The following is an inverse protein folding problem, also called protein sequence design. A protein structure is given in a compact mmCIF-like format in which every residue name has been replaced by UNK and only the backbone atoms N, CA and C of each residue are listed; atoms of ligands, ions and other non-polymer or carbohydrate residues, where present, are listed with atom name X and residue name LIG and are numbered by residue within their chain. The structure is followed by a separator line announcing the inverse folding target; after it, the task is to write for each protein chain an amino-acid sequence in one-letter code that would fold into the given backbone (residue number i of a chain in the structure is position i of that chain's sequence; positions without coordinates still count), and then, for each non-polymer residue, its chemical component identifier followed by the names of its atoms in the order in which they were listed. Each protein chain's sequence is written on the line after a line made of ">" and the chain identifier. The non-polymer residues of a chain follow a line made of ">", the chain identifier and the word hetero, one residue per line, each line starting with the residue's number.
data_IF_472741475618
#
_entry.id   IF_472741475618
#
_cell.length_a   1.000
_cell.length_b   1.000
_cell.length_c   1.000
_cell.angle_alpha   90.00
_cell.angle_beta   90.00
_cell.angle_gamma   90.00
#
_symmetry.space_group_name_H-M   'P 1'
#
loop_
_entity.id
_entity.type
_entity.pdbx_description
1 polymer ?
#
# COMPACT_ATOMS: atom_id res chain seq x y z
N UNK A 1 -23.38 -28.11 17.74
CA UNK A 1 -22.47 -28.20 18.88
C UNK A 1 -20.78 -27.64 18.32
N UNK A 2 -20.67 -26.85 18.17
CA UNK A 2 -18.78 -26.14 17.73
C UNK A 2 -18.20 -26.95 18.37
N UNK A 3 -17.48 -27.78 17.53
CA UNK A 3 -16.37 -28.71 18.24
C UNK A 3 -14.57 -28.20 18.17
N UNK A 4 -13.97 -28.69 18.75
CA UNK A 4 -12.54 -28.60 18.26
C UNK A 4 -12.15 -27.78 17.27
N UNK A 5 -12.33 -28.87 16.23
CA UNK A 5 -12.06 -29.07 15.32
C UNK A 5 -12.63 -27.56 14.17
N UNK A 6 -13.59 -27.49 14.07
CA UNK A 6 -14.29 -26.44 13.90
C UNK A 6 -13.61 -25.11 14.53
N UNK A 7 -13.28 -24.78 15.69
CA UNK A 7 -12.72 -23.89 16.40
C UNK A 7 -11.56 -24.00 15.77
N UNK A 8 -10.67 -24.57 15.46
CA UNK A 8 -9.29 -24.34 14.68
C UNK A 8 -9.82 -23.80 13.03
N UNK A 9 -10.16 -24.17 12.34
CA UNK A 9 -11.03 -23.70 11.12
C UNK A 9 -11.29 -22.14 11.21
N UNK A 10 -11.89 -21.91 12.26
CA UNK A 10 -12.58 -20.68 12.70
C UNK A 10 -11.41 -19.51 12.57
N UNK A 11 -10.44 -20.33 13.40
CA UNK A 11 -9.08 -19.45 14.44
C UNK A 11 -8.67 -18.80 12.88
N UNK A 12 -8.56 -20.00 12.02
CA UNK A 12 -7.27 -20.10 11.03
C UNK A 12 -7.82 -18.97 9.92
N UNK A 13 -9.32 -18.99 9.78
CA UNK A 13 -10.37 -17.93 8.71
C UNK A 13 -10.13 -16.89 9.30
N UNK A 14 -10.24 -16.41 10.51
CA UNK A 14 -10.18 -14.92 11.08
C UNK A 14 -8.34 -14.97 11.05
N UNK A 15 -7.17 -15.61 11.39
CA UNK A 15 -6.09 -14.96 11.42
C UNK A 15 -6.02 -14.70 9.59
N UNK A 16 -6.04 -15.68 8.40
CA UNK A 16 -6.47 -15.28 7.44
C UNK A 16 -6.44 -14.08 6.90
N UNK A 17 -7.96 -13.53 7.33
CA UNK A 17 -8.69 -12.21 7.38
C UNK A 17 -7.21 -11.03 8.23
N UNK A 18 -6.88 -11.34 9.15
CA UNK A 18 -6.74 -10.58 9.94
C UNK A 18 -4.74 -9.68 8.66
N UNK A 19 -4.55 -11.08 8.74
CA UNK A 19 -2.89 -10.87 7.61
C UNK A 19 -3.27 -10.85 6.22
N UNK A 20 -4.29 -9.86 5.86
CA UNK A 20 -5.11 -9.36 4.95
C UNK A 20 -5.18 -10.34 3.29
N UNK A 21 -5.10 -11.43 3.63
CA UNK A 21 -5.58 -12.80 2.65
C UNK A 21 -4.50 -14.11 2.64
N UNK A 22 -4.04 -14.68 4.55
CA UNK A 22 -3.34 -15.48 3.97
C UNK A 22 -4.03 -17.00 4.11
N UNK A 23 -4.11 -17.32 2.98
CA UNK A 23 -5.33 -18.28 2.74
C UNK A 23 -4.58 -19.48 3.39
N UNK A 24 -3.53 -20.37 2.73
CA UNK A 24 -3.38 -21.56 3.10
C UNK A 24 -3.15 -22.03 3.97
N UNK A 25 -3.05 -21.69 5.40
CA UNK A 25 -2.95 -22.09 7.11
C UNK A 25 -4.55 -22.61 7.08
N UNK A 26 -5.72 -21.54 6.25
CA UNK A 26 -6.75 -22.08 6.74
C UNK A 26 -7.44 -23.25 5.26
N UNK A 27 -6.71 -22.97 4.36
CA UNK A 27 -7.19 -24.30 3.56
C UNK A 27 -6.95 -25.36 4.23
N UNK A 28 -5.66 -25.65 4.75
CA UNK A 28 -5.09 -26.62 5.05
C UNK A 28 -5.83 -27.53 6.47
N UNK A 29 -6.23 -26.44 7.45
CA UNK A 29 -7.42 -26.84 8.67
C UNK A 29 -8.45 -27.34 8.07
N UNK A 30 -9.09 -26.64 6.79
CA UNK A 30 -10.40 -27.01 6.03
C UNK A 30 -10.09 -28.65 5.93
N UNK A 31 -9.18 -28.65 5.04
CA UNK A 31 -9.05 -29.84 4.61
C UNK A 31 -8.27 -30.87 5.43
N UNK A 32 -7.95 -30.82 6.36
CA UNK A 32 -7.74 -31.87 8.10
C UNK A 32 -9.09 -32.04 8.94
N UNK A 33 -9.57 -30.84 8.41
CA UNK A 33 -10.92 -30.86 9.76
C UNK A 33 -11.96 -31.78 8.51
N UNK A 34 -12.28 -31.67 7.01
CA UNK A 34 -13.15 -32.52 6.45
C UNK A 34 -12.53 -33.73 5.50
N UNK A 35 -11.40 -34.28 6.50
CA UNK A 35 -10.60 -34.94 5.85
C UNK A 35 -10.52 -35.51 4.20
N UNK A 36 -10.35 -34.53 3.60
CA UNK A 36 -9.96 -33.74 2.09
C UNK A 36 -8.09 -34.19 1.93
N UNK A 37 -7.98 -34.23 0.63
CA UNK A 37 -7.02 -34.12 0.31
C UNK A 37 -6.44 -33.54 -0.34
N UNK A 38 -7.28 -32.09 -1.10
CA UNK A 38 -6.72 -30.98 -1.64
C UNK A 38 -8.36 -29.73 -0.88
N UNK A 39 -7.41 -28.90 -1.05
CA UNK A 39 -8.45 -27.72 -0.58
C UNK A 39 -8.21 -26.53 -1.86
N UNK A 40 -9.21 -25.86 -2.32
CA UNK A 40 -8.63 -24.81 -3.36
C UNK A 40 -9.63 -23.84 -3.08
N UNK A 41 -9.27 -22.51 -3.02
CA UNK A 41 -9.86 -21.25 -2.83
C UNK A 41 -9.83 -19.96 -4.35
N UNK A 42 -10.29 -20.42 -5.40
CA UNK A 42 -11.07 -19.51 -6.56
C UNK A 42 -11.47 -18.29 -6.19
N UNK A 43 -10.86 -17.59 -6.28
CA UNK A 43 -11.25 -15.94 -6.34
C UNK A 43 -11.17 -15.43 -7.86
N UNK A 44 -11.40 -14.28 -8.36
CA UNK A 44 -11.13 -13.59 -9.35
C UNK A 44 -9.93 -13.47 -9.49
N UNK A 45 -9.49 -14.37 -10.78
CA UNK A 45 -7.85 -14.43 -11.66
C UNK A 45 -7.00 -14.62 -10.73
N UNK A 46 -6.96 -15.68 -9.55
CA UNK A 46 -6.04 -16.41 -8.99
C UNK A 46 -7.21 -17.55 -8.46
N UNK A 47 -6.08 -18.86 -7.88
CA UNK A 47 -6.24 -19.68 -7.43
C UNK A 47 -5.45 -19.84 -6.08
N UNK A 48 -6.03 -19.82 -4.40
CA UNK A 48 -5.10 -20.08 -3.55
C UNK A 48 -5.51 -21.77 -3.21
N UNK A 49 -4.04 -22.33 -2.70
CA UNK A 49 -4.23 -23.76 -2.49
C UNK A 49 -3.11 -24.05 -0.86
N UNK A 50 -2.89 -24.84 -0.79
CA UNK A 50 -2.42 -25.09 0.66
C UNK A 50 -0.91 -24.87 0.68
N UNK A 51 -0.62 -24.24 -0.51
CA UNK A 51 1.68 -24.19 -0.53
C UNK A 51 1.24 -22.70 -1.26
N UNK A 52 -0.03 -21.95 -1.91
CA UNK A 52 0.32 -20.43 -1.59
C UNK A 52 -0.97 -20.20 -2.64
N UNK A 53 -0.82 -19.23 -3.47
CA UNK A 53 -1.63 -18.36 -4.73
C UNK A 53 -1.29 -18.57 -5.60
N UNK A 54 -1.58 -18.65 -7.27
CA UNK A 54 -1.53 -18.69 -8.40
C UNK A 54 -2.41 -18.19 -9.29
N UNK A 55 -1.83 -17.44 -10.43
CA UNK A 55 -2.54 -17.00 -11.62
C UNK A 55 -3.84 -18.07 -11.79
N UNK A 56 -4.64 -18.04 -11.77
CA UNK A 56 -6.04 -19.15 -13.03
C UNK A 56 -7.10 -18.31 -12.82
N UNK A 57 -8.01 -17.94 -14.08
CA UNK A 57 -9.32 -18.14 -14.50
C UNK A 57 -10.34 -18.46 -13.44
N UNK A 58 -11.11 -18.05 -13.10
CA UNK A 58 -12.60 -18.87 -12.41
C UNK A 58 -12.96 -20.08 -13.50
N UNK A 59 -12.66 -21.01 -12.96
CA UNK A 59 -13.34 -22.52 -13.69
C UNK A 59 -14.76 -22.50 -14.31
N UNK A 60 -15.30 -22.39 -15.38
CA UNK A 60 -16.28 -22.48 -16.16
C UNK A 60 -17.16 -23.22 -15.40
N UNK A 61 -16.83 -24.37 -14.81
CA UNK A 61 -17.81 -25.69 -13.95
C UNK A 61 -19.06 -24.18 -13.15
N UNK A 62 -18.35 -22.76 -12.08
CA UNK A 62 -18.97 -22.64 -11.43
C UNK A 62 -19.65 -21.56 -12.02
N UNK A 63 -19.80 -21.42 -13.22
CA UNK A 63 -20.69 -20.23 -13.54
C UNK A 63 -22.24 -20.49 -13.59
N UNK A 64 -22.87 -19.52 -13.06
CA UNK A 64 -24.55 -19.77 -12.73
C UNK A 64 -25.14 -20.68 -12.06
N UNK A 65 -24.29 -21.30 -10.84
CA UNK A 65 -24.01 -21.30 -9.71
C UNK A 65 -24.78 -20.74 -8.58
N UNK A 66 -25.92 -21.25 -7.70
CA UNK A 66 -25.97 -20.31 -6.27
C UNK A 66 -24.77 -20.32 -5.53
N UNK A 67 -24.88 -19.44 -4.84
CA UNK A 67 -23.96 -19.35 -4.01
C UNK A 67 -24.35 -19.52 -1.97
N UNK A 68 -24.01 -19.37 -1.69
CA UNK A 68 -24.00 -20.34 -0.24
C UNK A 68 -24.41 -21.56 -0.55
N UNK A 69 -24.94 -22.50 -1.66
CA UNK A 69 -25.25 -23.65 -1.91
C UNK A 69 -24.32 -24.90 -1.77
N UNK A 70 -23.85 -25.98 -1.52
CA UNK A 70 -22.41 -27.14 -1.37
C UNK A 70 -23.38 -27.75 -2.72
N UNK A 71 -22.40 -27.87 -3.76
CA UNK A 71 -22.28 -28.87 -4.71
C UNK A 71 -21.57 -30.24 -4.52
N UNK A 72 -22.49 -31.32 -4.79
CA UNK A 72 -21.51 -32.19 -4.76
C UNK A 72 -20.55 -32.50 -6.04
N UNK A 73 -20.10 -33.47 -5.64
CA UNK A 73 -18.96 -33.97 -6.67
C UNK A 73 -19.51 -34.60 -8.30
N UNK A 74 -20.59 -35.34 -7.94
CA UNK A 74 -21.75 -35.36 -9.40
C UNK A 74 -22.08 -34.44 -10.02
N UNK A 75 -22.64 -33.32 -9.18
CA UNK A 75 -23.23 -32.12 -10.06
C UNK A 75 -22.21 -31.80 -10.92
N UNK A 76 -21.28 -31.57 -9.79
CA UNK A 76 -19.77 -30.63 -10.75
C UNK A 76 -19.37 -31.88 -11.89
N UNK A 77 -19.14 -32.93 -11.98
CA UNK A 77 -18.67 -33.57 -12.73
C UNK A 77 -19.87 -33.57 -14.20
N UNK A 78 -20.64 -34.07 -14.08
CA UNK A 78 -21.97 -33.53 -15.16
C UNK A 78 -21.57 -32.46 -15.99
N UNK A 79 -21.68 -30.87 -15.30
CA UNK A 79 -21.31 -29.93 -15.59
C UNK A 79 -19.66 -29.75 -16.21
N UNK A 80 -18.74 -30.27 -15.94
CA UNK A 80 -17.59 -30.12 -15.99
C UNK A 80 -17.06 -32.09 -16.17
N UNK A 81 -16.96 -32.60 -17.09
CA UNK A 81 -16.52 -33.90 -16.96
C UNK A 81 -15.27 -34.02 -17.03
N UNK A 82 -14.29 -33.10 -17.60
CA UNK A 82 -12.60 -32.63 -17.26
C UNK A 82 -12.17 -32.15 -15.97
N UNK A 83 -13.17 -32.48 -14.76
CA UNK A 83 -12.65 -32.39 -13.02
C UNK A 83 -12.56 -33.99 -13.23
N UNK A 84 -13.38 -35.10 -13.96
CA UNK A 84 -12.82 -36.37 -13.35
C UNK A 84 -11.57 -36.86 -13.78
N UNK A 85 -11.02 -37.69 -12.60
CA UNK A 85 -9.82 -38.24 -12.74
C UNK A 85 -8.82 -38.10 -11.83
N UNK A 86 -8.83 -36.94 -11.41
CA UNK A 86 -8.10 -36.06 -10.46
C UNK A 86 -8.47 -36.30 -9.02
N UNK A 87 -10.01 -36.71 -8.68
CA UNK A 87 -10.34 -37.30 -7.54
C UNK A 87 -11.24 -38.30 -7.42
N UNK A 88 -12.31 -38.62 -6.40
CA UNK A 88 -13.13 -39.19 -6.44
C UNK A 88 -14.57 -39.00 -5.96
N UNK A 89 -14.46 -37.75 -5.63
CA UNK A 89 -15.79 -36.94 -4.76
C UNK A 89 -15.05 -35.36 -4.72
N UNK A 90 -16.18 -34.88 -5.03
CA UNK A 90 -15.30 -33.21 -4.53
C UNK A 90 -16.86 -32.70 -3.65
N UNK A 91 -16.39 -31.99 -3.18
CA UNK A 91 -17.24 -30.34 -2.74
C UNK A 91 -17.15 -29.15 -2.97
N UNK A 92 -18.14 -28.48 -3.52
CA UNK A 92 -17.64 -26.61 -3.71
C UNK A 92 -19.12 -25.70 -2.81
N UNK A 93 -18.75 -24.98 -2.28
CA UNK A 93 -19.25 -24.12 -2.28
C UNK A 93 -19.08 -22.33 -2.78
N UNK A 94 -20.10 -21.59 -3.16
CA UNK A 94 -19.90 -20.17 -3.56
C UNK A 94 -20.24 -19.24 -2.47
N UNK A 95 -19.16 -18.12 -2.35
CA UNK A 95 -18.96 -17.21 -1.44
C UNK A 95 -19.14 -15.63 -1.96
N UNK A 96 -19.35 -15.08 -1.44
CA UNK A 96 -19.50 -13.73 -1.89
C UNK A 96 -17.95 -12.96 -1.06
N UNK A 97 -17.46 -12.54 -2.54
CA UNK A 97 -16.35 -11.44 -2.06
C UNK A 97 -16.69 -9.92 -2.36
N UNK A 98 -16.02 -9.40 -1.35
CA UNK A 98 -16.04 -7.41 -1.80
C UNK A 98 -15.62 -7.37 -3.23
N UNK A 99 -15.17 -8.05 -4.10
CA UNK A 99 -14.75 -7.90 -5.19
C UNK A 99 -15.22 -9.21 -6.35
N UNK A 100 -16.17 -9.65 -6.01
CA UNK A 100 -17.38 -10.71 -6.69
C UNK A 100 -17.17 -11.80 -6.06
N UNK A 101 -17.14 -12.95 -6.57
CA UNK A 101 -17.52 -13.95 -6.14
C UNK A 101 -15.91 -14.92 -6.11
N UNK A 102 -16.32 -16.21 -4.71
CA UNK A 102 -15.11 -16.81 -4.37
C UNK A 102 -15.56 -18.29 -4.58
N UNK A 103 -15.34 -19.10 -4.90
CA UNK A 103 -15.36 -20.65 -5.13
C UNK A 103 -14.39 -21.40 -3.79
N UNK A 104 -14.90 -22.30 -3.05
CA UNK A 104 -13.86 -22.94 -2.22
C UNK A 104 -14.53 -24.28 -2.55
N UNK A 105 -13.09 -25.71 -2.87
CA UNK A 105 -13.36 -26.66 -3.35
C UNK A 105 -12.22 -27.61 -2.85
N UNK A 106 -13.33 -28.42 -2.15
CA UNK A 106 -12.60 -29.90 -1.93
C UNK A 106 -12.60 -31.06 -2.95
N UNK A 107 -11.57 -31.61 -2.30
CA UNK A 107 -11.60 -33.07 -3.17
C UNK A 107 -11.22 -33.88 -2.15
N UNK A 108 -11.52 -35.53 -2.50
CA UNK A 108 -10.94 -36.99 -2.01
C UNK A 108 -10.53 -37.50 -2.98
N UNK A 109 -9.28 -38.53 -2.90
CA UNK A 109 -8.61 -39.16 -3.72
C UNK A 109 -9.88 -40.77 -3.58
N UNK A 110 -10.01 -40.75 -2.75
CA UNK A 110 -10.16 -41.98 -1.62
C UNK A 110 -11.59 -41.50 -1.14
N UNK A 111 -12.74 -42.05 -1.42
CA UNK A 111 -14.15 -42.73 -0.82
C UNK A 111 -15.28 -41.20 -0.89
N UNK A 112 -16.00 -41.16 -0.45
CA UNK A 112 -17.01 -40.06 -0.76
C UNK A 112 -17.18 -38.49 0.60
N UNK A 113 -17.53 -37.50 0.43
CA UNK A 113 -17.77 -36.48 1.56
C UNK A 113 -19.26 -37.34 1.70
N UNK A 114 -19.65 -37.22 3.42
CA UNK A 114 -21.14 -37.28 3.61
C UNK A 114 -21.42 -36.26 3.66
N UNK A 115 -23.14 -36.12 3.89
CA UNK A 115 -23.95 -35.14 4.11
C UNK A 115 -23.57 -33.83 5.33
N UNK A 116 -22.90 -34.83 6.59
CA UNK A 116 -22.58 -33.95 7.42
C UNK A 116 -21.12 -33.01 7.42
N UNK A 117 -20.40 -33.65 6.12
CA UNK A 117 -19.10 -32.61 5.86
C UNK A 117 -19.83 -31.41 4.93
N UNK A 118 -20.82 -31.42 3.89
CA UNK A 118 -21.42 -30.64 3.39
C UNK A 118 -22.40 -29.55 4.39
N UNK A 119 -22.58 -30.05 5.18
CA UNK A 119 -23.83 -29.09 6.62
C UNK A 119 -22.20 -28.44 7.13
N UNK A 120 -21.12 -29.14 7.75
CA UNK A 120 -19.84 -28.23 8.22
C UNK A 120 -19.41 -27.26 7.17
N UNK A 121 -19.72 -27.53 5.96
CA UNK A 121 -19.05 -26.48 4.75
C UNK A 121 -19.50 -25.25 4.88
N UNK A 122 -21.02 -25.37 4.70
CA UNK A 122 -22.28 -24.93 4.59
C UNK A 122 -22.50 -23.76 5.89
N UNK A 123 -22.05 -24.21 7.09
CA UNK A 123 -22.24 -23.66 8.27
C UNK A 123 -20.92 -22.62 8.17
N UNK A 124 -19.69 -23.29 7.73
CA UNK A 124 -18.56 -22.57 7.57
C UNK A 124 -18.52 -20.92 6.56
N UNK A 125 -19.11 -20.97 5.76
CA UNK A 125 -19.45 -20.33 4.04
C UNK A 125 -19.56 -18.54 4.94
N UNK A 126 -20.44 -17.93 5.88
CA UNK A 126 -20.69 -16.83 6.26
C UNK A 126 -19.42 -16.38 7.04
N UNK A 127 -18.36 -17.27 7.57
CA UNK A 127 -17.69 -17.12 8.49
C UNK A 127 -16.39 -17.13 7.11
N UNK A 128 -15.71 -17.36 6.43
CA UNK A 128 -15.51 -17.06 4.91
C UNK A 128 -15.81 -16.10 4.03
N UNK A 129 -16.65 -15.59 3.96
CA UNK A 129 -17.35 -14.31 3.89
C UNK A 129 -16.86 -13.24 4.69
N UNK A 130 -17.36 -13.65 5.79
CA UNK A 130 -16.53 -12.56 6.91
C UNK A 130 -14.97 -12.17 6.90
N UNK A 131 -14.05 -13.29 6.87
CA UNK A 131 -12.89 -12.90 6.73
C UNK A 131 -12.36 -12.63 5.50
N UNK A 132 -12.48 -12.93 4.19
CA UNK A 132 -12.47 -12.63 2.89
C UNK A 132 -12.79 -11.05 3.01
N UNK A 133 -14.22 -10.65 3.68
CA UNK A 133 -13.89 -8.61 4.08
C UNK A 133 -12.87 -8.12 4.51
N UNK A 134 -12.88 -8.79 5.82
CA UNK A 134 -11.71 -8.09 7.08
C UNK A 134 -10.49 -8.17 5.81
N UNK A 135 -9.96 -9.33 5.52
CA UNK A 135 -8.59 -9.26 4.21
C UNK A 135 -8.77 -7.73 3.71
N UNK A 136 -10.21 -7.84 2.57
CA UNK A 136 -10.27 -6.64 1.84
C UNK A 136 -9.77 -5.70 2.20
N UNK A 137 -10.47 -5.16 3.46
CA UNK A 137 -9.96 -3.85 4.49
C UNK A 137 -8.90 -3.34 4.85
N UNK A 138 -8.43 -4.77 5.47
CA UNK A 138 -6.86 -4.77 6.10
C UNK A 138 -5.96 -4.65 4.82
N UNK A 139 -5.94 -5.10 3.46
CA UNK A 139 -5.23 -4.99 2.18
C UNK A 139 -5.53 -3.74 2.01
N UNK A 140 -7.09 -3.13 1.52
CA UNK A 140 -6.49 -1.62 1.48
C UNK A 140 -6.56 -0.31 2.35
N UNK A 141 -6.38 -0.58 3.85
CA UNK A 141 -6.12 0.19 4.39
C UNK A 141 -4.26 0.09 4.89
N UNK A 142 -3.74 -1.23 4.66
CA UNK A 142 -2.63 -1.14 4.01
C UNK A 142 -1.87 -0.23 2.92
N UNK A 143 -2.38 -1.05 1.73
CA UNK A 143 -2.38 0.05 0.36
C UNK A 143 -2.13 1.73 1.01
N UNK A 144 -3.19 2.05 1.13
CA UNK A 144 -3.27 3.61 1.95
C UNK A 144 -2.39 4.01 2.77
N UNK A 145 -1.91 3.35 3.43
CA UNK A 145 -0.69 3.45 3.95
C UNK A 145 0.57 3.91 3.72
N UNK A 146 0.65 3.13 2.81
CA UNK A 146 1.84 2.41 1.91
C UNK A 146 1.74 3.77 1.28
N UNK A 147 0.87 4.33 0.09
CA UNK A 147 0.48 5.48 -0.63
C UNK A 147 0.63 6.62 0.20
N UNK A 148 0.32 6.91 1.22
CA UNK A 148 0.88 7.97 2.35
C UNK A 148 1.95 8.05 2.98
N UNK A 149 2.78 6.99 3.05
CA UNK A 149 4.06 7.17 3.10
C UNK A 149 5.02 7.44 1.98
N UNK A 150 4.36 7.03 1.01
CA UNK A 150 5.40 7.25 -0.67
C UNK A 150 4.98 8.82 -0.45
N UNK A 151 4.25 9.64 -0.26
CA UNK A 151 4.00 10.60 -0.66
C UNK A 151 4.53 11.51 0.76
N UNK A 152 4.49 11.54 1.64
CA UNK A 152 5.11 11.78 2.68
C UNK A 152 7.09 11.63 2.60
N UNK A 153 7.23 10.85 2.23
CA UNK A 153 8.94 10.40 1.58
C UNK A 153 9.07 11.25 0.46
N UNK A 154 8.37 11.61 -0.57
CA UNK A 154 8.73 12.63 -1.25
C UNK A 154 8.84 13.70 -1.12
N UNK A 155 7.94 14.32 -0.32
CA UNK A 155 7.76 15.45 0.46
C UNK A 155 8.62 15.67 1.75
N UNK A 156 9.18 14.90 1.91
CA UNK A 156 10.62 15.20 2.83
C UNK A 156 10.13 14.99 4.25
N UNK A 157 8.86 14.59 4.70
CA UNK A 157 8.20 14.70 5.96
C UNK A 157 8.11 13.74 6.67
N UNK A 158 8.20 13.48 7.98
CA UNK A 158 8.26 12.20 8.50
C UNK A 158 7.56 12.68 10.04
N UNK A 159 6.40 11.76 10.87
CA UNK A 159 6.06 12.31 11.81
C UNK A 159 6.65 11.62 13.13
N UNK A 160 6.82 12.33 13.96
CA UNK A 160 7.46 11.37 15.49
C UNK A 160 6.13 12.07 16.89
N UNK A 161 6.01 11.24 17.49
CA UNK A 161 5.65 11.26 18.81
C UNK A 161 6.86 11.44 19.82
N UNK A 162 6.43 12.14 21.25
CA UNK A 162 7.48 12.16 22.23
C UNK A 162 7.32 11.16 23.12
N UNK A 163 8.07 10.15 23.64
CA UNK A 163 8.16 9.84 25.15
C UNK A 163 7.48 10.45 26.58
N UNK A 164 7.54 9.91 27.81
CA UNK A 164 7.66 10.58 28.88
C UNK A 164 9.37 11.25 29.27
N UNK A 165 10.00 10.87 28.59
CA UNK A 165 11.42 11.09 28.94
C UNK A 165 11.50 12.82 27.79
N UNK A 166 10.73 12.88 26.38
CA UNK A 166 11.28 13.74 25.49
C UNK A 166 11.72 13.46 24.60
N UNK A 167 11.89 11.99 24.37
CA UNK A 167 13.00 11.27 23.16
C UNK A 167 11.54 10.86 22.18
N UNK A 168 12.07 11.80 20.83
CA UNK A 168 11.24 11.41 19.93
C UNK A 168 11.06 9.95 19.61
N UNK A 169 9.89 9.22 19.38
CA UNK A 169 9.66 7.97 18.64
C UNK A 169 9.21 8.15 17.53
N UNK A 170 9.74 7.80 15.79
CA UNK A 170 9.41 8.19 14.86
C UNK A 170 7.93 7.03 14.59
N UNK A 171 6.93 7.63 14.35
CA UNK A 171 5.63 7.17 13.58
C UNK A 171 6.04 6.58 12.16
N UNK A 172 6.95 6.80 11.46
CA UNK A 172 6.44 6.38 10.41
C UNK A 172 7.87 5.90 9.65
N UNK A 173 8.25 5.26 8.52
CA UNK A 173 9.72 5.03 8.02
C UNK A 173 10.62 6.18 8.00
N UNK A 174 9.88 7.24 7.23
CA UNK A 174 10.57 8.53 6.79
C UNK A 174 11.32 9.45 8.29
N UNK A 175 9.90 9.26 9.25
CA UNK A 175 10.91 9.50 10.58
C UNK A 175 12.08 8.78 10.58
N UNK A 176 11.66 7.87 10.78
CA UNK A 176 13.08 7.12 11.46
C UNK A 176 14.18 7.11 10.81
N UNK A 177 14.05 7.16 9.17
CA UNK A 177 15.26 7.21 8.00
C UNK A 177 15.72 8.88 8.18
N UNK A 178 15.13 10.26 8.80
CA UNK A 178 15.40 11.28 9.16
C UNK A 178 16.10 11.29 10.60
N UNK A 179 15.25 10.75 11.33
CA UNK A 179 16.42 10.65 12.83
C UNK A 179 17.64 9.98 12.65
N UNK A 180 17.60 8.43 11.61
CA UNK A 180 19.17 8.09 12.01
C UNK A 180 19.92 8.84 11.23
N UNK A 181 20.04 9.56 10.57
CA UNK A 181 20.96 10.62 9.95
C UNK A 181 21.43 11.77 10.83
N UNK A 182 21.18 11.51 12.07
CA UNK A 182 21.24 12.85 13.06
C UNK A 182 22.65 12.40 13.63
N UNK A 183 23.54 12.78 13.97
CA UNK A 183 24.75 12.73 14.87
C UNK A 183 24.44 12.43 16.53
N UNK A 184 22.96 13.34 16.37
CA UNK A 184 22.36 12.84 18.02
C UNK A 184 20.89 13.28 18.29
N UNK A 185 19.73 12.32 18.65
CA UNK A 185 18.37 12.50 18.62
C UNK A 185 18.40 14.01 19.52
N UNK A 186 17.71 14.69 19.12
CA UNK A 186 17.07 15.77 20.20
C UNK A 186 16.29 15.44 21.04
N UNK A 187 16.19 15.88 21.82
CA UNK A 187 15.22 15.78 23.47
C UNK A 187 14.08 16.88 22.86
N UNK A 188 12.90 17.17 23.42
CA UNK A 188 11.99 17.63 23.56
C UNK A 188 12.54 19.12 24.71
N UNK A 189 12.20 20.37 24.62
CA UNK A 189 12.63 21.41 25.10
C UNK A 189 11.67 21.39 26.37
N UNK A 190 12.33 21.30 27.52
CA UNK A 190 11.39 21.81 28.85
C UNK A 190 10.44 22.86 29.23
N UNK A 191 10.75 23.96 28.40
CA UNK A 191 9.85 25.14 28.33
C UNK A 191 9.17 25.21 27.14
N UNK A 192 8.62 24.08 26.40
CA UNK A 192 8.14 24.44 25.35
C UNK A 192 6.81 24.61 25.23
N UNK A 193 6.80 26.12 24.97
CA UNK A 193 5.11 26.72 24.44
C UNK A 193 3.97 25.23 23.74
N UNK A 194 3.36 26.08 23.40
CA UNK A 194 2.22 25.07 22.29
C UNK A 194 2.79 24.99 21.33
N UNK A 195 3.15 25.64 20.43
CA UNK A 195 4.26 25.11 19.05
C UNK A 195 5.64 25.20 19.38
N UNK A 196 6.93 24.65 19.25
CA UNK A 196 8.34 25.16 18.57
C UNK A 196 8.61 24.20 17.47
N UNK A 197 9.48 25.31 16.47
CA UNK A 197 10.42 24.96 15.31
C UNK A 197 11.67 24.67 15.93
N UNK A 198 12.20 23.69 16.02
CA UNK A 198 13.73 22.90 16.00
C UNK A 198 14.71 22.95 14.68
N UNK A 199 15.37 23.46 14.53
CA UNK A 199 16.41 23.51 13.57
C UNK A 199 17.41 22.25 14.01
N UNK A 200 17.30 20.99 13.25
CA UNK A 200 18.10 19.64 13.60
C UNK A 200 19.48 19.52 13.33
N UNK A 201 19.29 19.74 11.83
CA UNK A 201 20.46 20.12 10.88
C UNK A 201 20.62 21.43 9.54
N UNK A 202 21.15 21.21 9.03
CA UNK A 202 21.24 22.58 8.02
C UNK A 202 19.80 22.37 6.94
N UNK A 203 19.50 21.31 6.86
CA UNK A 203 18.52 21.28 5.95
C UNK A 203 17.43 20.21 6.71
N UNK A 204 17.15 19.88 8.11
CA UNK A 204 16.24 19.11 8.67
C UNK A 204 15.81 19.77 9.93
N UNK A 205 14.37 20.21 9.63
CA UNK A 205 13.64 21.06 10.72
C UNK A 205 12.58 20.07 11.84
N UNK A 206 12.41 20.26 12.71
CA UNK A 206 11.06 19.28 13.52
C UNK A 206 10.37 20.64 14.12
N UNK A 207 8.99 20.19 13.56
CA UNK A 207 7.93 21.22 14.20
C UNK A 207 7.19 20.35 15.46
N UNK A 208 7.50 21.12 16.08
CA UNK A 208 6.51 20.43 17.45
C UNK A 208 5.25 21.12 17.95
N UNK A 209 4.20 20.24 18.42
CA UNK A 209 3.29 20.89 18.79
C UNK A 209 2.37 20.20 19.99
N UNK A 210 2.09 20.42 20.80
CA UNK A 210 1.66 20.39 22.39
C UNK A 210 0.17 20.02 22.04
N UNK A 211 -0.83 18.98 21.82
CA UNK A 211 -2.12 18.50 21.74
C UNK A 211 -2.45 19.31 23.46
N UNK A 212 -4.23 18.84 23.24
CA UNK A 212 -5.39 19.53 24.43
C UNK A 212 -4.43 18.45 25.70
N UNK A 213 -4.38 16.86 25.48
CA UNK A 213 -4.08 15.95 26.41
C UNK A 213 -2.66 16.30 27.17
N UNK A 214 -2.05 17.07 26.83
CA UNK A 214 -0.37 17.24 27.04
C UNK A 214 0.49 16.09 26.12
N UNK A 215 -0.14 15.50 25.60
CA UNK A 215 0.43 15.01 24.34
C UNK A 215 1.61 15.79 23.26
N UNK A 216 3.09 15.97 23.03
CA UNK A 216 3.64 16.47 21.92
C UNK A 216 3.92 15.30 20.74
N UNK A 217 3.62 16.32 19.59
CA UNK A 217 3.34 15.43 18.26
C UNK A 217 4.78 16.37 17.50
N UNK A 218 5.32 15.81 16.70
CA UNK A 218 6.44 16.41 15.68
C UNK A 218 6.22 16.42 14.35
N UNK A 219 6.51 16.89 13.72
CA UNK A 219 7.04 16.95 12.22
C UNK A 219 8.33 17.17 12.01
N UNK A 220 8.68 16.28 11.84
CA UNK A 220 10.22 16.59 10.88
C UNK A 220 10.03 17.14 9.48
N UNK A 221 10.67 18.02 8.90
CA UNK A 221 11.03 18.35 7.32
C UNK A 221 12.19 18.17 6.48
N UNK A 222 12.93 17.51 5.73
CA UNK A 222 14.05 18.06 4.89
C UNK A 222 13.49 18.90 4.00
N UNK A 223 14.61 19.85 4.52
CA UNK A 223 13.93 21.42 4.00
C UNK A 223 14.44 21.61 2.41
N UNK A 224 15.62 20.79 2.29
CA UNK A 224 16.23 20.31 1.17
C UNK A 224 16.08 19.33 0.27
N UNK A 225 15.22 19.40 -0.75
CA UNK A 225 14.54 18.59 -1.61
C UNK A 225 14.99 18.89 -2.82
N UNK A 226 15.27 17.42 -3.32
CA UNK A 226 15.90 17.31 -4.80
C UNK A 226 14.96 17.78 -5.85
N UNK A 227 15.06 18.52 -6.73
CA UNK A 227 14.39 18.80 -7.71
C UNK A 227 14.45 17.97 -8.95
N UNK A 228 12.91 17.42 -9.81
CA UNK A 228 13.04 16.71 -10.66
C UNK A 228 14.60 16.84 -11.69
N UNK A 229 14.80 15.68 -12.21
CA UNK A 229 15.84 15.89 -13.38
C UNK A 229 15.67 16.47 -14.40
N UNK A 230 16.66 17.53 -15.10
CA UNK A 230 15.87 18.80 -16.33
C UNK A 230 14.82 18.05 -17.66
N UNK A 231 15.31 16.88 -17.67
CA UNK A 231 14.24 16.20 -18.47
C UNK A 231 12.83 16.19 -18.10
N UNK A 232 12.68 15.82 -16.77
CA UNK A 232 11.37 15.57 -16.22
C UNK A 232 10.67 16.96 -16.21
N UNK A 233 11.62 17.82 -15.82
CA UNK A 233 11.27 19.57 -15.36
C UNK A 233 10.66 20.02 -17.11
N UNK A 234 11.21 19.48 -17.87
CA UNK A 234 10.99 19.98 -19.61
C UNK A 234 9.96 19.12 -19.34
N UNK A 235 9.68 18.55 -19.56
CA UNK A 235 7.91 17.64 -19.92
C UNK A 235 6.94 18.29 -19.34
N UNK A 236 7.24 18.17 -17.94
CA UNK A 236 6.16 19.02 -17.13
C UNK A 236 5.60 20.36 -17.13
N UNK A 237 6.61 21.04 -17.37
CA UNK A 237 6.88 22.67 -17.26
C UNK A 237 6.62 23.11 -18.92
N UNK A 238 6.25 21.98 -20.12
CA UNK A 238 6.35 21.90 -21.55
C UNK A 238 7.55 23.52 -21.83
N UNK A 239 8.79 23.29 -21.01
CA UNK A 239 10.23 23.49 -21.78
C UNK A 239 10.99 22.62 -21.82
N UNK A 240 12.01 23.71 -23.02
CA UNK A 240 12.91 22.90 -23.58
C UNK A 240 13.96 22.43 -22.71
N UNK A 241 14.80 21.50 -22.69
CA UNK A 241 15.88 20.88 -21.95
C UNK A 241 17.20 22.05 -21.40
N UNK A 242 17.43 23.28 -22.13
CA UNK A 242 17.91 24.17 -22.08
C UNK A 242 17.37 25.40 -20.92
N UNK A 243 16.20 25.47 -21.04
CA UNK A 243 15.44 26.32 -20.26
C UNK A 243 15.03 25.58 -18.58
N UNK A 244 14.78 23.76 -18.88
CA UNK A 244 14.19 23.60 -18.14
C UNK A 244 15.66 23.24 -16.76
N UNK A 245 17.17 23.00 -17.29
CA UNK A 245 18.27 23.15 -16.83
C UNK A 245 18.79 24.62 -15.97
N UNK A 246 18.29 26.11 -16.72
CA UNK A 246 18.29 26.96 -15.72
C UNK A 246 16.84 27.25 -14.92
N UNK A 247 16.06 26.67 -15.38
CA UNK A 247 14.47 26.71 -13.99
C UNK A 247 15.00 25.77 -12.92
N UNK A 248 16.09 24.90 -13.38
CA UNK A 248 16.46 23.68 -11.72
C UNK A 248 17.30 24.87 -11.75
N UNK A 249 18.51 25.09 -12.37
CA UNK A 249 19.47 25.88 -11.22
C UNK A 249 18.86 27.30 -10.52
N UNK A 250 18.14 27.80 -11.02
CA UNK A 250 17.37 28.82 -10.11
C UNK A 250 16.86 28.97 -8.70
N UNK A 251 15.59 27.54 -8.94
CA UNK A 251 15.03 27.22 -8.57
C UNK A 251 15.80 26.54 -7.16
N UNK A 252 17.18 26.17 -7.15
CA UNK A 252 18.06 25.74 -5.84
C UNK A 252 18.69 27.23 -5.49
N UNK A 253 18.54 27.99 -6.27
CA UNK A 253 18.72 28.82 -5.25
C UNK A 253 20.15 29.65 -6.16
N UNK A 254 20.44 29.74 -7.12
CA UNK A 254 21.42 29.50 -7.70
C UNK A 254 21.12 31.49 -8.42
N UNK A 255 21.89 32.62 -8.14
CA UNK A 255 21.22 33.30 -9.15
C UNK A 255 21.46 33.45 -10.41
N UNK A 256 21.05 34.07 -11.26
CA UNK A 256 21.00 34.27 -12.76
C UNK A 256 22.47 34.18 -13.44
N UNK A 257 23.19 34.82 -12.70
CA UNK A 257 25.03 34.93 -13.18
C UNK A 257 25.69 32.98 -12.48
N UNK A 258 25.60 33.00 -11.54
CA UNK A 258 25.81 31.48 -10.96
C UNK A 258 25.15 30.40 -11.98
N UNK A 259 24.23 30.26 -12.34
CA UNK A 259 23.40 29.51 -13.34
C UNK A 259 24.03 29.57 -14.50
N UNK A 260 24.31 31.12 -15.45
CA UNK A 260 24.96 30.83 -16.70
C UNK A 260 26.27 30.26 -16.53
N UNK A 261 27.27 30.76 -15.52
CA UNK A 261 28.14 30.23 -15.31
C UNK A 261 28.73 28.46 -14.71
N UNK A 262 27.57 28.12 -14.30
CA UNK A 262 27.24 26.35 -14.13
C UNK A 262 27.29 25.65 -15.23
N UNK A 263 26.30 26.45 -16.08
CA UNK A 263 25.38 26.16 -17.54
C UNK A 263 26.57 26.06 -18.67
N UNK A 264 28.01 26.64 -18.60
CA UNK A 264 28.40 27.23 -19.57
C UNK A 264 28.01 28.11 -20.76
N UNK A 265 26.53 29.00 -19.94
CA UNK A 265 26.06 29.79 -20.78
C UNK A 265 26.39 31.44 -20.62
N UNK A 266 26.46 32.01 -21.71
CA UNK A 266 26.90 33.54 -21.90
C UNK A 266 25.83 34.40 -20.91
N UNK A 267 26.22 35.73 -20.11
CA UNK A 267 24.56 36.20 -19.37
C UNK A 267 24.03 36.67 -20.08
N UNK A 268 24.08 36.65 -21.30
CA UNK A 268 23.12 37.49 -22.44
C UNK A 268 22.13 36.17 -22.79
N UNK A 269 22.94 35.15 -23.06
CA UNK A 269 21.83 33.32 -23.20
C UNK A 269 20.50 33.08 -22.47
N UNK A 270 21.69 33.26 -20.66
CA UNK A 270 20.95 33.26 -19.64
C UNK A 270 20.13 33.96 -19.57
N UNK A 271 19.92 35.65 -20.51
CA UNK A 271 18.66 36.44 -19.58
C UNK A 271 17.50 36.20 -20.47
N UNK A 272 18.16 35.82 -22.40
CA UNK A 272 17.45 35.46 -22.66
C UNK A 272 16.12 34.03 -22.59
N UNK A 273 16.67 33.21 -22.29
CA UNK A 273 16.20 31.80 -21.46
C UNK A 273 15.17 32.15 -20.59
N UNK A 274 15.47 32.85 -19.50
CA UNK A 274 15.24 33.62 -18.37
C UNK A 274 13.83 34.11 -18.59
N UNK A 275 13.66 34.86 -19.97
CA UNK A 275 12.33 35.85 -20.45
C UNK A 275 11.34 34.58 -20.68
N UNK A 276 12.03 33.89 -21.78
CA UNK A 276 11.09 32.86 -22.21
C UNK A 276 10.58 31.81 -21.39
N UNK A 277 11.00 31.89 -20.05
CA UNK A 277 10.50 30.54 -19.45
C UNK A 277 9.33 31.59 -18.77
N UNK A 278 10.09 32.78 -18.03
CA UNK A 278 8.93 33.77 -17.38
C UNK A 278 7.47 33.94 -18.34
N UNK A 279 7.76 34.01 -19.74
CA UNK A 279 6.37 34.08 -20.82
C UNK A 279 5.43 32.87 -20.66
N UNK A 280 6.45 31.84 -20.69
CA UNK A 280 5.86 30.14 -20.96
C UNK A 280 5.26 30.01 -19.75
N UNK A 281 6.02 30.24 -18.42
CA UNK A 281 5.25 30.15 -17.03
C UNK A 281 4.08 30.80 -16.71
N UNK A 282 3.92 32.34 -17.07
CA UNK A 282 3.58 33.19 -17.13
C UNK A 282 3.70 33.31 -15.20
N UNK A 283 5.27 33.94 -15.21
CA UNK A 283 6.21 34.63 -13.91
C UNK A 283 6.48 35.57 -13.92
N UNK A 284 6.35 36.70 -13.28
CA UNK A 284 6.80 37.80 -13.34
C UNK A 284 8.12 37.98 -13.20
N UNK A 285 9.33 37.23 -12.10
CA UNK A 285 10.30 36.95 -12.28
C UNK A 285 11.15 35.93 -11.41
N UNK A 286 12.17 35.76 -11.01
CA UNK A 286 12.59 34.72 -10.18
C UNK A 286 12.18 34.22 -8.93
N UNK A 287 11.73 35.11 -8.43
CA UNK A 287 10.79 35.08 -6.94
C UNK A 287 9.74 34.07 -7.10
N UNK A 288 9.09 34.86 -8.53
CA UNK A 288 7.71 33.77 -8.86
C UNK A 288 8.16 32.70 -9.14
N UNK A 289 8.97 32.58 -10.25
CA UNK A 289 9.37 31.20 -10.59
C UNK A 289 9.55 30.04 -9.95
N UNK A 290 10.35 30.66 -8.41
CA UNK A 290 10.53 29.95 -7.58
C UNK A 290 9.72 29.13 -6.56
N UNK A 291 9.21 30.55 -6.53
CA UNK A 291 7.45 30.07 -5.93
C UNK A 291 6.28 28.39 -6.51
N UNK A 292 6.81 29.36 -7.84
CA UNK A 292 5.66 28.37 -8.66
C UNK A 292 5.95 26.93 -8.85
N UNK A 293 7.92 26.56 -8.79
CA UNK A 293 8.17 25.50 -9.03
C UNK A 293 7.97 24.44 -7.47
N UNK A 294 8.43 25.43 -6.05
CA UNK A 294 8.54 24.90 -4.85
C UNK A 294 6.70 24.16 -4.46
N UNK A 295 5.63 25.30 -5.05
CA UNK A 295 4.15 25.00 -4.46
C UNK A 295 3.82 24.01 -5.45
N UNK A 296 4.32 23.35 -6.39
CA UNK A 296 4.06 22.67 -7.59
C UNK A 296 4.10 20.87 -7.10
N UNK A 297 3.21 20.64 -7.70
CA UNK A 297 3.37 18.75 -7.70
C UNK A 297 4.45 18.44 -7.97
N UNK A 298 5.39 19.03 -8.87
CA UNK A 298 6.62 18.65 -9.21
C UNK A 298 7.55 18.33 -8.61
N UNK A 299 7.62 18.91 -7.07
CA UNK A 299 8.60 18.58 -5.59
C UNK A 299 8.37 17.16 -5.03
N UNK A 300 7.00 17.01 -5.82
CA UNK A 300 6.74 15.39 -4.93
C UNK A 300 7.06 14.32 -6.54
N UNK A 301 7.74 14.28 -7.32
CA UNK A 301 7.66 13.37 -8.76
C UNK A 301 9.41 12.92 -8.35
#
# INVERSE_FOLDING_TARGET
>A
MITPQDTEVLIAMSQAGADGGNWPPMLRALAAHLQADGARFYMPAQVWTESGAQPAPMPEVFVGLRLGRVYTGEELLDRAPALGGAASDYRAIGVRLPQGVGWLMLSRQRGDFRAMDSAALAALAPHLEQACKIAASTAHMAQRAAQAEDVARRMGVGCVEFDARGQPQPCDAVAAELLAQLPRIPTLPRDMGQTALLALAPDLELLCHRAPDGAVKGVLRATRQPLPPPPELAAALHLNLSEARLVRALAQGASLSEAAQALGLTPQTARYYSKQVYAKLGVRGQPDLMRRVWTSALVLG
#
